data_IF_855432387004
#
_entry.id   IF_855432387004
#
_cell.length_a   1.000
_cell.length_b   1.000
_cell.length_c   1.000
_cell.angle_alpha   90.00
_cell.angle_beta   90.00
_cell.angle_gamma   90.00
#
_symmetry.space_group_name_H-M   'P 1'
#
loop_
_entity.id
_entity.type
_entity.pdbx_description
1 polymer ?
#
# COMPACT_ATOMS: atom_id res chain seq x y z
N UNK A 1 -11.30 -33.36 32.14
CA UNK A 1 -12.70 -32.47 32.87
C UNK A 1 -11.98 -31.10 33.40
N UNK A 2 -10.84 -31.15 33.71
CA UNK A 2 -10.09 -29.81 34.42
C UNK A 2 -10.39 -28.78 33.46
N UNK A 3 -10.17 -28.63 31.96
CA UNK A 3 -9.80 -27.74 31.05
C UNK A 3 -11.47 -27.42 30.41
N UNK A 4 -12.40 -28.39 30.67
CA UNK A 4 -13.46 -27.65 29.83
C UNK A 4 -14.31 -27.19 31.24
N UNK A 5 -14.14 -27.36 32.68
CA UNK A 5 -14.92 -26.70 33.75
C UNK A 5 -14.03 -25.00 33.53
N UNK A 6 -13.23 -24.94 33.11
CA UNK A 6 -12.11 -23.93 33.03
C UNK A 6 -13.07 -23.06 32.00
N UNK A 7 -13.18 -23.37 30.55
CA UNK A 7 -13.28 -22.89 29.91
C UNK A 7 -15.25 -22.52 29.98
N UNK A 8 -15.94 -23.28 30.70
CA UNK A 8 -17.31 -22.92 30.91
C UNK A 8 -16.85 -21.47 31.65
N UNK A 9 -16.76 -21.58 32.79
CA UNK A 9 -16.29 -20.62 33.94
C UNK A 9 -15.80 -19.46 33.18
N UNK A 10 -14.92 -19.25 32.44
CA UNK A 10 -14.67 -18.07 31.48
C UNK A 10 -15.60 -17.69 30.49
N UNK A 11 -16.48 -18.28 30.21
CA UNK A 11 -17.35 -18.09 29.24
C UNK A 11 -18.29 -17.25 29.92
N UNK A 12 -18.85 -18.05 31.23
CA UNK A 12 -19.83 -17.10 31.91
C UNK A 12 -19.25 -15.91 32.78
N UNK A 13 -18.02 -15.95 33.04
CA UNK A 13 -17.52 -15.02 32.88
C UNK A 13 -17.22 -13.57 32.19
N UNK A 14 -16.95 -13.88 30.66
CA UNK A 14 -17.18 -13.04 29.55
C UNK A 14 -18.56 -12.60 29.44
N UNK A 15 -19.86 -13.49 29.54
CA UNK A 15 -21.09 -13.18 29.50
C UNK A 15 -21.14 -12.53 30.64
N UNK A 16 -20.85 -12.64 31.61
CA UNK A 16 -21.12 -11.89 32.77
C UNK A 16 -20.73 -10.66 33.02
N UNK A 17 -19.56 -10.37 32.16
CA UNK A 17 -18.87 -8.36 31.54
C UNK A 17 -19.79 -7.95 30.68
N UNK A 18 -19.94 -8.86 29.80
CA UNK A 18 -20.89 -8.30 28.65
C UNK A 18 -22.23 -7.77 28.83
N UNK A 19 -22.55 -8.73 29.80
CA UNK A 19 -24.14 -8.38 30.58
C UNK A 19 -23.69 -7.52 31.64
N UNK A 20 -23.00 -7.06 32.35
CA UNK A 20 -22.71 -6.52 33.20
C UNK A 20 -23.17 -4.43 32.64
N UNK A 21 -22.54 -4.44 31.39
CA UNK A 21 -22.29 -2.98 31.05
C UNK A 21 -23.32 -3.03 30.14
N UNK A 22 -24.94 -3.36 29.53
CA UNK A 22 -25.66 -3.39 28.99
C UNK A 22 -27.04 -3.34 29.78
N UNK A 23 -27.60 -1.84 28.91
CA UNK A 23 -28.69 -1.18 29.65
C UNK A 23 -29.90 -1.92 28.85
N UNK A 24 -31.31 -2.63 30.13
CA UNK A 24 -32.21 -3.68 29.23
C UNK A 24 -33.10 -2.28 28.46
N UNK A 25 -32.75 -1.61 28.19
CA UNK A 25 -33.12 -1.21 26.49
C UNK A 25 -32.67 -1.43 25.20
N UNK A 26 -31.48 -2.00 25.18
CA UNK A 26 -30.45 -3.02 23.90
C UNK A 26 -31.35 -4.19 23.95
N UNK A 27 -31.69 -4.97 25.37
CA UNK A 27 -32.27 -6.41 24.80
C UNK A 27 -33.51 -6.15 24.20
N UNK A 28 -34.43 -5.40 24.61
CA UNK A 28 -35.65 -5.10 24.06
C UNK A 28 -35.51 -4.56 22.61
N UNK A 29 -35.14 -4.17 22.32
CA UNK A 29 -34.58 -3.60 20.93
C UNK A 29 -33.96 -4.72 19.55
N UNK A 30 -33.27 -5.60 20.39
CA UNK A 30 -32.69 -6.80 20.07
C UNK A 30 -33.90 -7.94 19.67
N UNK A 31 -34.73 -8.34 21.19
CA UNK A 31 -35.69 -8.87 21.18
C UNK A 31 -37.10 -8.86 19.96
N UNK A 32 -37.39 -7.34 19.55
CA UNK A 32 -37.87 -6.82 18.47
C UNK A 32 -37.30 -6.69 17.25
N UNK A 33 -35.95 -6.76 16.74
CA UNK A 33 -35.74 -7.00 15.32
C UNK A 33 -35.06 -8.53 15.52
N UNK A 34 -35.69 -9.68 16.00
CA UNK A 34 -35.74 -10.86 15.70
C UNK A 34 -37.20 -11.13 14.52
N UNK A 35 -36.42 -11.98 13.66
CA UNK A 35 -37.54 -12.31 12.50
C UNK A 35 -38.07 -13.24 13.36
N UNK A 36 -39.35 -12.60 12.23
CA UNK A 36 -40.66 -12.70 12.86
C UNK A 36 -41.44 -14.42 13.12
N UNK A 37 -40.61 -15.48 12.34
CA UNK A 37 -40.02 -16.79 12.57
C UNK A 37 -39.65 -17.04 13.78
N UNK A 38 -38.39 -16.33 14.48
CA UNK A 38 -37.70 -16.72 15.99
C UNK A 38 -39.31 -15.77 16.91
N UNK A 39 -39.68 -15.48 16.75
CA UNK A 39 -40.79 -14.75 17.61
C UNK A 39 -41.80 -15.37 18.27
N UNK A 40 -42.61 -15.87 16.90
CA UNK A 40 -43.12 -17.09 16.41
C UNK A 40 -42.87 -18.63 17.16
N UNK A 41 -41.45 -18.74 16.78
CA UNK A 41 -41.08 -20.70 17.79
C UNK A 41 -40.48 -20.29 19.14
N UNK A 42 -40.70 -19.50 19.54
CA UNK A 42 -40.16 -18.97 21.07
C UNK A 42 -41.74 -19.35 21.73
N UNK A 43 -43.08 -18.80 21.36
CA UNK A 43 -43.92 -18.69 21.77
C UNK A 43 -44.57 -20.36 21.86
N UNK A 44 -44.39 -20.78 20.39
CA UNK A 44 -44.55 -22.48 20.67
C UNK A 44 -44.02 -23.13 21.26
N UNK A 45 -42.87 -22.79 21.68
CA UNK A 45 -42.05 -23.55 22.73
C UNK A 45 -42.81 -23.80 24.44
N UNK A 46 -43.07 -22.73 24.73
CA UNK A 46 -44.43 -22.41 26.07
C UNK A 46 -44.78 -23.65 26.25
N UNK A 47 -45.84 -23.79 25.29
CA UNK A 47 -47.07 -24.42 25.01
C UNK A 47 -46.54 -25.89 24.56
N UNK A 48 -45.56 -26.89 24.68
CA UNK A 48 -45.04 -27.95 24.10
C UNK A 48 -44.27 -28.56 24.94
N UNK A 49 -44.60 -29.52 26.01
CA UNK A 49 -43.77 -30.46 26.76
C UNK A 49 -43.00 -31.45 25.74
N UNK A 50 -42.39 -31.04 24.71
CA UNK A 50 -41.33 -31.61 24.03
C UNK A 50 -40.14 -31.77 24.60
N UNK A 51 -39.79 -33.14 24.85
CA UNK A 51 -37.96 -33.69 25.47
C UNK A 51 -36.66 -32.47 24.66
N UNK A 52 -36.19 -32.41 25.76
CA UNK A 52 -34.72 -31.44 25.36
C UNK A 52 -34.18 -31.69 24.13
N UNK A 53 -33.98 -32.83 23.68
CA UNK A 53 -33.47 -33.62 22.74
C UNK A 53 -34.62 -32.99 20.98
N UNK A 54 -35.59 -32.94 21.25
CA UNK A 54 -35.91 -32.88 19.74
C UNK A 54 -35.80 -31.20 19.52
N UNK A 55 -35.96 -29.87 20.81
CA UNK A 55 -35.46 -28.69 20.44
C UNK A 55 -33.95 -28.71 19.96
N UNK A 56 -33.38 -29.28 20.41
CA UNK A 56 -31.67 -29.14 20.60
C UNK A 56 -31.42 -29.42 18.96
N UNK A 57 -32.28 -30.74 18.41
CA UNK A 57 -32.53 -31.24 16.88
C UNK A 57 -32.98 -30.40 15.98
N UNK A 58 -33.99 -29.40 16.52
CA UNK A 58 -34.78 -28.28 15.47
C UNK A 58 -33.47 -26.97 15.53
N UNK A 59 -33.22 -26.87 16.51
CA UNK A 59 -31.89 -25.59 16.80
C UNK A 59 -30.85 -25.77 15.41
N UNK A 60 -30.05 -27.24 16.05
CA UNK A 60 -29.08 -27.75 14.76
C UNK A 60 -29.34 -27.88 13.09
N UNK A 61 -31.03 -28.16 13.18
CA UNK A 61 -31.37 -28.00 11.50
C UNK A 61 -31.58 -26.57 11.13
N UNK A 62 -31.89 -25.36 12.02
CA UNK A 62 -32.00 -23.99 12.08
C UNK A 62 -30.88 -23.63 11.76
N UNK A 63 -29.40 -23.92 12.34
CA UNK A 63 -27.95 -23.54 12.23
C UNK A 63 -26.81 -24.14 10.99
N UNK A 64 -27.89 -25.21 10.77
CA UNK A 64 -27.16 -26.03 9.72
C UNK A 64 -27.87 -25.00 8.24
N UNK A 65 -28.87 -24.61 8.50
CA UNK A 65 -29.89 -23.84 7.08
C UNK A 65 -29.37 -22.16 7.01
N UNK A 66 -29.39 -21.66 8.33
CA UNK A 66 -28.71 -20.32 8.46
C UNK A 66 -27.15 -20.27 7.82
N UNK A 67 -26.22 -21.47 8.08
CA UNK A 67 -25.32 -21.49 7.42
C UNK A 67 -25.07 -21.78 6.30
N UNK A 68 -26.00 -22.67 5.63
CA UNK A 68 -25.91 -23.24 4.19
C UNK A 68 -26.76 -21.68 3.47
N UNK A 69 -27.68 -21.06 4.23
CA UNK A 69 -27.72 -19.55 3.18
C UNK A 69 -26.66 -18.65 3.18
N UNK A 70 -25.92 -18.69 3.72
CA UNK A 70 -24.76 -17.63 4.42
C UNK A 70 -23.58 -18.03 3.60
N UNK A 71 -23.30 -19.78 3.19
CA UNK A 71 -22.48 -19.71 1.98
C UNK A 71 -23.03 -19.40 0.82
N UNK A 72 -24.13 -19.87 0.40
CA UNK A 72 -24.88 -19.61 -1.15
C UNK A 72 -24.58 -18.14 -1.19
N UNK A 73 -24.82 -17.04 0.10
CA UNK A 73 -25.04 -15.49 -0.24
C UNK A 73 -23.64 -15.27 -0.71
N UNK A 74 -22.70 -15.48 0.22
CA UNK A 74 -20.97 -15.42 0.11
C UNK A 74 -21.20 -15.70 -0.98
N UNK A 75 -20.76 -17.53 -1.87
CA UNK A 75 -20.57 -17.36 -3.16
C UNK A 75 -21.63 -16.79 -4.25
N UNK A 76 -22.46 -16.04 -3.74
CA UNK A 76 -23.55 -15.17 -4.87
C UNK A 76 -22.59 -13.55 -4.69
N UNK A 77 -22.38 -13.44 -3.67
CA UNK A 77 -21.48 -12.03 -3.35
C UNK A 77 -20.03 -11.99 -4.36
N UNK A 78 -19.68 -12.87 -4.40
CA UNK A 78 -18.23 -13.30 -4.82
C UNK A 78 -18.56 -13.41 -6.12
N UNK A 79 -19.60 -14.17 -7.04
CA UNK A 79 -19.90 -13.50 -8.47
C UNK A 79 -20.20 -12.25 -9.01
N UNK A 80 -20.94 -11.55 -8.06
CA UNK A 80 -21.33 -10.12 -8.19
C UNK A 80 -19.90 -9.56 -8.22
N UNK A 81 -19.48 -9.58 -7.14
CA UNK A 81 -17.81 -8.77 -7.12
C UNK A 81 -16.96 -8.64 -8.53
N UNK A 82 -16.65 -10.42 -9.06
CA UNK A 82 -15.95 -10.74 -10.61
C UNK A 82 -16.80 -10.14 -11.35
N UNK A 83 -18.15 -10.12 -11.36
CA UNK A 83 -18.99 -9.33 -12.59
C UNK A 83 -19.14 -7.72 -12.42
N UNK A 84 -18.70 -7.30 -11.24
CA UNK A 84 -18.63 -5.67 -11.30
C UNK A 84 -16.80 -5.43 -11.75
N UNK A 85 -15.99 -6.24 -11.05
CA UNK A 85 -15.01 -6.09 -11.27
C UNK A 85 -14.35 -6.05 -12.93
N UNK A 86 -14.84 -6.92 -13.70
CA UNK A 86 -15.00 -6.76 -14.83
C UNK A 86 -15.66 -6.01 -15.25
N UNK A 87 -16.69 -5.21 -15.35
CA UNK A 87 -17.42 -4.19 -16.18
C UNK A 87 -16.67 -2.45 -15.59
N UNK A 88 -16.13 -2.52 -14.49
CA UNK A 88 -15.21 -1.71 -13.80
C UNK A 88 -13.55 -1.54 -14.85
N UNK A 89 -13.43 -2.77 -15.14
CA UNK A 89 -12.56 -2.99 -16.53
C UNK A 89 -12.55 -2.58 -17.37
N UNK A 90 -13.91 -2.60 -17.55
CA UNK A 90 -14.25 -2.28 -19.10
C UNK A 90 -14.82 -0.90 -19.08
N UNK A 91 -15.24 -0.62 -18.31
CA UNK A 91 -15.31 1.11 -18.28
C UNK A 91 -14.22 2.19 -18.01
N UNK A 92 -13.33 1.26 -17.63
CA UNK A 92 -11.51 1.65 -17.68
C UNK A 92 -10.74 1.58 -19.23
N UNK A 93 -11.21 1.29 -20.47
CA UNK A 93 -10.80 1.57 -20.96
C UNK A 93 -9.95 2.75 -21.28
N UNK A 94 -8.67 2.67 -21.72
CA UNK A 94 -7.71 3.81 -21.83
C UNK A 94 -7.71 4.31 -23.57
N UNK A 95 -7.72 5.44 -23.61
CA UNK A 95 -8.40 5.40 -25.66
C UNK A 95 -7.05 4.91 -25.88
N UNK A 96 -7.51 4.38 -27.34
CA UNK A 96 -6.63 3.16 -28.08
C UNK A 96 -4.87 4.07 -28.23
N UNK A 97 -4.99 5.51 -28.20
CA UNK A 97 -4.18 6.36 -28.60
C UNK A 97 -3.32 7.23 -27.37
N UNK A 98 -4.20 6.73 -26.11
CA UNK A 98 -3.00 7.02 -25.34
C UNK A 98 -1.73 6.97 -24.79
N UNK A 99 -1.01 7.98 -24.68
CA UNK A 99 0.56 7.89 -24.08
C UNK A 99 0.65 7.33 -23.13
N UNK A 100 1.86 6.62 -22.59
CA UNK A 100 2.14 5.93 -21.43
C UNK A 100 1.68 6.82 -20.21
N UNK A 101 2.43 7.91 -20.35
CA UNK A 101 1.39 8.96 -19.10
C UNK A 101 0.24 9.07 -18.64
N UNK A 102 -0.13 9.19 -20.11
CA UNK A 102 -1.89 9.22 -19.91
C UNK A 102 -2.55 8.08 -19.62
N UNK A 103 -2.08 6.95 -19.70
CA UNK A 103 -2.39 5.65 -19.17
C UNK A 103 -1.96 5.51 -17.63
N UNK A 104 -1.00 5.96 -17.49
CA UNK A 104 -0.43 5.85 -16.00
C UNK A 104 -1.20 6.83 -15.01
N UNK A 105 -1.73 7.91 -15.58
CA UNK A 105 -2.28 9.18 -14.89
C UNK A 105 -3.91 8.47 -14.79
N UNK A 106 -4.39 8.01 -15.54
CA UNK A 106 -5.83 7.69 -15.66
C UNK A 106 -5.47 6.24 -15.12
N UNK A 107 -4.76 5.63 -15.14
CA UNK A 107 -4.96 4.04 -14.06
C UNK A 107 -4.96 4.72 -12.36
N UNK A 108 -4.03 5.11 -12.28
CA UNK A 108 -3.48 6.04 -11.08
C UNK A 108 -3.75 7.47 -10.97
N UNK A 109 -4.90 7.69 -10.64
CA UNK A 109 -5.48 9.07 -10.69
C UNK A 109 -4.83 9.54 -9.04
N UNK A 110 -4.83 10.72 -8.96
CA UNK A 110 -3.79 12.09 -8.12
C UNK A 110 -4.53 12.70 -7.33
N UNK A 111 -5.45 12.84 -6.18
CA UNK A 111 -6.32 13.17 -5.51
C UNK A 111 -4.83 14.09 -4.57
N UNK A 112 -4.98 15.22 -4.63
CA UNK A 112 -4.24 16.07 -3.89
C UNK A 112 -4.87 17.09 -2.80
N UNK A 113 -6.26 16.45 -2.63
CA UNK A 113 -6.53 16.93 -1.07
C UNK A 113 -6.92 15.97 -0.12
N UNK A 114 -6.35 14.48 -0.80
CA UNK A 114 -6.05 13.03 0.34
C UNK A 114 -5.15 12.89 0.94
N UNK A 115 -5.00 12.62 2.01
CA UNK A 115 -4.03 12.46 3.06
C UNK A 115 -3.35 11.80 2.74
N UNK A 116 -1.91 11.72 3.62
CA UNK A 116 -0.68 10.47 3.37
C UNK A 116 -1.78 9.23 3.73
N UNK A 117 -1.66 8.22 3.12
CA UNK A 117 -1.71 6.29 3.30
C UNK A 117 -0.55 6.57 5.09
N UNK A 118 -0.99 5.73 5.54
CA UNK A 118 -0.67 5.45 6.96
C UNK A 118 -0.15 3.87 6.37
N UNK A 119 0.91 3.82 5.67
CA UNK A 119 1.73 2.03 5.31
C UNK A 119 3.19 2.56 5.28
N UNK A 120 3.74 1.79 5.70
CA UNK A 120 5.55 1.39 5.04
C UNK A 120 5.70 0.43 4.90
N UNK A 121 6.58 0.85 3.55
CA UNK A 121 6.74 -0.36 2.76
C UNK A 121 8.73 -0.36 2.92
N UNK A 122 9.08 -1.47 2.99
CA UNK A 122 10.56 -1.75 3.39
C UNK A 122 11.04 -2.94 2.68
N UNK A 123 11.96 -3.45 2.17
CA UNK A 123 12.34 -4.57 0.54
C UNK A 123 13.24 -5.29 1.83
N UNK A 124 13.37 -6.76 1.99
CA UNK A 124 13.83 -7.09 2.64
C UNK A 124 15.08 -8.18 1.15
N UNK A 125 16.35 -8.23 1.50
CA UNK A 125 17.06 -9.10 0.93
C UNK A 125 17.52 -10.76 1.22
N UNK A 126 17.54 -11.53 1.29
CA UNK A 126 18.26 -12.83 1.72
C UNK A 126 19.10 -12.35 2.87
N UNK A 127 20.25 -11.52 2.19
CA UNK A 127 21.70 -11.41 2.64
C UNK A 127 21.50 -10.47 4.43
N UNK A 128 20.61 -10.41 4.69
CA UNK A 128 20.01 -9.88 6.04
C UNK A 128 19.30 -10.82 6.77
N UNK A 129 19.59 -10.79 8.12
CA UNK A 129 19.46 -12.18 9.00
C UNK A 129 17.86 -12.09 9.46
N UNK A 130 17.03 -12.98 9.60
CA UNK A 130 15.88 -12.83 10.34
C UNK A 130 15.78 -11.86 11.31
N UNK A 131 16.48 -11.71 12.19
CA UNK A 131 16.68 -11.28 13.86
C UNK A 131 16.64 -9.84 13.13
N UNK A 132 17.64 -9.34 12.77
CA UNK A 132 18.13 -8.07 12.15
C UNK A 132 16.84 -7.05 11.88
N UNK A 133 15.98 -7.96 11.03
CA UNK A 133 15.27 -7.93 10.00
C UNK A 133 13.69 -7.20 11.35
N UNK A 134 13.42 -7.94 12.04
CA UNK A 134 12.77 -8.03 13.05
C UNK A 134 12.85 -7.11 14.03
N UNK A 135 13.74 -6.56 14.36
CA UNK A 135 14.75 -5.61 15.41
C UNK A 135 14.41 -4.13 14.25
N UNK A 136 14.62 -3.80 13.71
CA UNK A 136 14.15 -2.94 12.27
C UNK A 136 12.80 -2.59 12.35
N UNK A 137 12.07 -3.89 12.18
CA UNK A 137 10.43 -3.89 12.01
C UNK A 137 9.88 -3.25 13.80
N UNK A 138 10.24 -4.04 14.57
CA UNK A 138 9.87 -3.53 15.44
C UNK A 138 10.37 -1.78 15.83
N UNK A 139 11.46 -1.14 15.64
CA UNK A 139 11.71 -0.10 15.93
C UNK A 139 10.80 0.96 15.02
N UNK A 140 10.54 0.42 14.03
CA UNK A 140 9.83 1.59 13.02
C UNK A 140 8.01 1.24 13.79
N UNK A 141 7.24 0.20 13.60
CA UNK A 141 6.01 -0.10 14.30
C UNK A 141 5.88 0.72 15.83
N UNK A 142 6.75 0.68 16.83
CA UNK A 142 7.40 1.70 17.64
C UNK A 142 7.47 2.54 17.35
N UNK A 143 8.23 3.60 16.75
CA UNK A 143 7.75 4.47 16.66
C UNK A 143 6.95 5.17 15.96
N UNK A 144 5.93 3.95 15.12
CA UNK A 144 5.02 4.87 14.23
C UNK A 144 3.73 4.11 14.57
N UNK A 145 2.88 4.28 15.80
CA UNK A 145 1.91 3.24 16.19
C UNK A 145 1.07 4.04 14.94
N UNK A 146 0.21 2.70 14.89
CA UNK A 146 -0.89 3.36 13.92
C UNK A 146 -0.73 3.11 12.14
N UNK A 147 0.70 2.75 11.96
CA UNK A 147 0.91 2.39 10.69
C UNK A 147 1.29 0.87 10.54
N UNK A 148 0.35 0.74 9.05
CA UNK A 148 0.67 -0.64 8.27
C UNK A 148 1.93 -1.12 7.78
N UNK A 149 2.74 -1.75 8.61
CA UNK A 149 4.22 -1.93 8.22
C UNK A 149 4.64 -3.62 7.53
N UNK A 150 4.64 -3.08 6.09
CA UNK A 150 5.02 -4.28 5.18
C UNK A 150 6.71 -4.81 5.07
N UNK A 151 7.13 -5.65 4.93
CA UNK A 151 8.35 -6.09 5.22
C UNK A 151 8.52 -7.27 3.78
N UNK A 152 8.81 -6.30 2.84
CA UNK A 152 8.78 -7.40 1.17
C UNK A 152 9.90 -7.97 1.06
N UNK A 153 10.13 -9.64 0.46
CA UNK A 153 11.08 -9.78 -0.15
C UNK A 153 10.56 -10.05 -1.57
N UNK A 154 12.12 -10.40 -2.72
CA UNK A 154 11.88 -10.65 -3.93
C UNK A 154 10.80 -11.05 -4.49
N UNK A 155 10.03 -12.44 -3.99
CA UNK A 155 8.71 -13.16 -4.48
C UNK A 155 7.83 -12.44 -4.11
N UNK A 156 7.54 -11.70 -3.40
CA UNK A 156 6.13 -11.03 -2.93
C UNK A 156 6.15 -9.56 -4.08
N UNK A 157 7.60 -9.30 -4.06
CA UNK A 157 7.65 -7.68 -4.90
C UNK A 157 7.30 -8.02 -6.26
N UNK A 158 7.62 -9.23 -7.01
CA UNK A 158 7.61 -9.64 -7.88
C UNK A 158 6.02 -9.82 -8.45
N UNK A 159 5.13 -10.36 -7.64
CA UNK A 159 3.81 -10.66 -7.28
C UNK A 159 3.04 -9.91 -7.31
N UNK A 160 3.18 -8.54 -6.62
CA UNK A 160 2.87 -7.28 -6.46
C UNK A 160 3.01 -6.75 -7.81
N UNK A 161 4.20 -6.35 -8.15
CA UNK A 161 3.90 -6.12 -9.71
C UNK A 161 3.31 -6.20 -10.82
N UNK A 162 3.48 -7.86 -11.09
CA UNK A 162 2.25 -8.58 -12.06
C UNK A 162 1.00 -8.28 -11.50
N UNK A 163 0.33 -8.45 -10.17
CA UNK A 163 -0.44 -7.72 -10.02
C UNK A 163 -1.41 -6.37 -9.92
N UNK A 164 -0.16 -5.49 -9.77
CA UNK A 164 -1.02 -4.25 -10.05
C UNK A 164 -1.02 -3.90 -11.14
N UNK A 165 -0.14 -4.03 -12.05
CA UNK A 165 0.75 -3.07 -13.53
C UNK A 165 0.41 -4.37 -14.63
N UNK A 166 -0.72 -5.04 -14.42
CA UNK A 166 -1.09 -5.91 -15.19
C UNK A 166 -1.74 -5.15 -16.83
N UNK A 167 -2.52 -4.14 -16.60
CA UNK A 167 -3.07 -3.23 -17.73
C UNK A 167 -1.77 -2.47 -18.18
N UNK A 168 -0.84 -2.76 -17.86
CA UNK A 168 0.51 -1.46 -18.49
C UNK A 168 1.34 -2.42 -18.34
N UNK A 169 1.35 -3.11 -19.95
CA UNK A 169 2.64 -4.12 -20.24
C UNK A 169 3.82 -3.84 -20.21
N UNK A 170 4.53 -2.16 -20.90
CA UNK A 170 5.55 -1.64 -20.40
C UNK A 170 6.44 -1.49 -18.75
N UNK A 171 5.94 -1.47 -17.65
CA UNK A 171 5.98 -1.90 -16.36
C UNK A 171 6.30 -3.14 -16.35
N UNK A 172 5.75 -4.09 -17.07
CA UNK A 172 5.88 -5.12 -16.90
C UNK A 172 7.15 -5.67 -17.82
N UNK A 173 7.42 -5.11 -18.85
CA UNK A 173 8.25 -5.19 -20.05
C UNK A 173 9.69 -4.91 -19.03
N UNK A 174 9.43 -3.49 -18.83
CA UNK A 174 10.51 -2.89 -17.71
C UNK A 174 11.41 -3.39 -16.70
N UNK A 175 10.01 -3.91 -15.51
CA UNK A 175 10.47 -4.48 -14.69
C UNK A 175 11.45 -6.17 -14.95
N UNK A 176 10.92 -6.43 -16.07
CA UNK A 176 11.85 -7.79 -16.04
C UNK A 176 12.94 -7.71 -17.18
N UNK A 177 13.52 -6.38 -17.64
CA UNK A 177 14.18 -6.12 -18.64
C UNK A 177 15.21 -5.82 -17.65
N UNK A 178 15.42 -5.11 -16.23
CA UNK A 178 16.37 -4.88 -15.34
C UNK A 178 17.01 -5.53 -15.07
N UNK A 179 18.55 -5.44 -14.74
CA UNK A 179 19.44 -6.41 -15.27
C UNK A 179 19.75 -6.69 -13.87
N UNK A 180 19.56 -6.02 -12.96
CA UNK A 180 19.98 -6.34 -11.50
C UNK A 180 18.76 -5.95 -10.73
N UNK A 181 18.86 -6.82 -9.24
CA UNK A 181 18.05 -6.71 -8.11
C UNK A 181 17.81 -5.39 -7.49
N UNK A 182 19.20 -4.71 -7.21
CA UNK A 182 19.15 -3.25 -7.18
C UNK A 182 18.28 -2.45 -8.20
N UNK A 183 18.44 -2.54 -9.17
CA UNK A 183 17.52 -1.68 -10.35
C UNK A 183 15.80 -1.99 -10.13
N UNK A 184 15.81 -2.96 -10.13
CA UNK A 184 14.25 -3.55 -9.73
C UNK A 184 13.79 -3.50 -8.66
N UNK A 185 14.45 -3.21 -7.58
CA UNK A 185 13.86 -2.53 -6.18
C UNK A 185 13.46 -0.69 -6.15
N UNK A 186 14.54 -0.49 -6.47
CA UNK A 186 14.76 0.99 -7.03
C UNK A 186 13.11 1.19 -8.01
N UNK A 187 12.64 0.92 -9.07
CA UNK A 187 12.01 1.07 -9.83
C UNK A 187 10.61 0.46 -8.98
N UNK A 188 10.72 -0.75 -8.12
CA UNK A 188 9.73 -1.04 -6.90
C UNK A 188 8.81 0.04 -6.53
N UNK A 189 9.66 0.63 -5.67
CA UNK A 189 9.63 1.92 -4.46
C UNK A 189 8.97 2.46 -5.32
N UNK A 190 9.07 3.08 -6.35
CA UNK A 190 8.27 4.40 -7.17
C UNK A 190 6.93 3.37 -7.80
N UNK A 191 6.93 1.91 -8.06
CA UNK A 191 5.60 1.55 -8.19
C UNK A 191 4.54 1.61 -6.99
N UNK A 192 5.29 0.55 -5.94
CA UNK A 192 4.28 0.60 -4.36
C UNK A 192 3.82 2.07 -4.06
N UNK A 193 4.79 2.87 -4.05
CA UNK A 193 3.96 4.84 -3.50
C UNK A 193 3.14 5.11 -4.78
N UNK A 194 3.45 4.58 -5.83
CA UNK A 194 2.21 4.91 -7.25
C UNK A 194 1.06 4.51 -6.53
N UNK A 195 0.49 3.12 -5.96
CA UNK A 195 -0.58 2.32 -5.80
C UNK A 195 -0.98 2.80 -4.60
N UNK A 196 -0.24 2.90 -3.48
CA UNK A 196 -0.65 2.75 -2.31
C UNK A 196 -0.25 4.05 -1.36
N UNK A 197 0.94 5.04 -1.95
CA UNK A 197 1.60 5.91 -1.38
C UNK A 197 2.04 5.25 -0.06
N UNK A 198 1.53 6.52 0.78
CA UNK A 198 2.71 6.01 2.19
C UNK A 198 3.81 6.38 2.55
N UNK A 199 4.85 5.55 3.20
CA UNK A 199 6.32 5.84 3.50
C UNK A 199 7.25 4.14 2.71
N UNK A 200 7.77 4.64 1.88
CA UNK A 200 8.79 3.58 1.09
C UNK A 200 10.62 4.13 2.17
N UNK A 201 10.79 3.44 3.07
CA UNK A 201 12.14 3.19 3.32
C UNK A 201 13.03 2.15 3.43
N UNK A 202 14.21 2.06 2.89
CA UNK A 202 15.34 0.97 2.82
C UNK A 202 15.49 0.54 4.44
N UNK A 203 15.91 -1.07 3.97
CA UNK A 203 16.17 -2.19 5.07
C UNK A 203 17.24 -1.24 6.81
N UNK A 204 17.47 -0.92 5.53
CA UNK A 204 18.90 0.16 6.73
C UNK A 204 18.78 1.16 7.27
N UNK A 205 17.59 1.99 6.83
CA UNK A 205 16.90 3.20 7.38
C UNK A 205 16.21 3.32 9.11
N UNK A 206 16.61 3.63 9.92
CA UNK A 206 16.29 3.45 11.37
C UNK A 206 15.08 4.98 11.48
N UNK A 207 14.06 5.07 12.17
CA UNK A 207 13.26 5.86 11.77
C UNK A 207 13.75 6.71 13.75
N UNK A 208 14.53 7.88 12.98
CA UNK A 208 14.86 9.13 14.42
C UNK A 208 13.51 9.17 15.32
N UNK A 209 12.24 10.17 14.35
CA UNK A 209 11.29 10.31 14.76
C UNK A 209 9.86 10.15 14.09
N UNK A 210 9.02 9.81 14.80
CA UNK A 210 7.51 9.48 13.97
C UNK A 210 7.52 9.69 12.76
N UNK A 211 6.72 9.49 11.77
CA UNK A 211 6.62 10.36 10.02
C UNK A 211 5.43 11.42 10.55
N UNK A 212 4.52 11.01 11.07
CA UNK A 212 3.39 11.98 11.33
C UNK A 212 4.27 13.74 11.80
N UNK A 213 5.84 13.31 12.05
CA UNK A 213 6.41 14.88 12.98
C UNK A 213 7.20 15.40 11.73
N UNK A 214 7.47 14.76 10.67
CA UNK A 214 7.89 15.27 9.39
C UNK A 214 7.73 16.52 8.48
N UNK A 215 6.03 16.97 8.92
CA UNK A 215 5.84 18.15 8.46
C UNK A 215 5.69 19.10 9.74
N UNK A 216 6.31 20.18 9.48
CA UNK A 216 6.29 21.17 10.32
C UNK A 216 4.96 21.79 10.84
N UNK A 217 4.78 22.18 12.11
CA UNK A 217 3.46 22.24 12.52
C UNK A 217 2.59 23.87 11.77
N UNK A 218 3.34 24.47 11.18
CA UNK A 218 2.84 25.10 10.50
C UNK A 218 2.14 25.01 8.87
N UNK A 219 2.83 23.90 8.64
CA UNK A 219 1.83 23.21 7.30
C UNK A 219 0.51 22.30 7.45
N UNK A 220 -0.46 22.54 6.89
CA UNK A 220 -1.07 21.16 6.58
C UNK A 220 -0.78 19.66 5.97
N UNK A 221 -0.84 19.03 6.78
CA UNK A 221 -0.47 17.75 5.42
C UNK A 221 -1.63 17.31 4.71
N UNK A 222 -2.41 18.32 4.25
CA UNK A 222 -3.57 18.02 2.98
C UNK A 222 -3.00 18.54 2.08
N UNK A 223 -2.07 19.96 1.87
CA UNK A 223 -1.42 20.79 1.06
C UNK A 223 -0.36 19.86 0.73
N UNK A 224 0.41 18.98 1.15
CA UNK A 224 2.03 18.44 0.68
C UNK A 224 1.61 16.99 0.09
N UNK A 225 2.18 16.99 -0.98
CA UNK A 225 2.12 15.44 -1.73
C UNK A 225 3.07 14.71 -2.05
N UNK A 226 3.93 14.84 -1.44
CA UNK A 226 5.70 14.01 -1.65
C UNK A 226 6.08 14.85 -0.35
N UNK A 227 7.40 14.03 0.49
CA UNK A 227 8.14 14.47 1.08
C UNK A 227 9.37 13.60 0.84
N UNK A 228 10.64 14.51 1.05
CA UNK A 228 11.69 13.75 0.25
C UNK A 228 12.85 14.32 1.13
N UNK A 229 13.68 13.52 1.53
CA UNK A 229 15.42 14.32 1.94
C UNK A 229 16.37 14.43 1.11
N UNK A 230 17.49 15.94 1.38
CA UNK A 230 18.44 15.88 0.50
C UNK A 230 19.58 14.67 1.00
N UNK A 231 19.86 14.17 -0.14
CA UNK A 231 20.64 13.24 0.27
C UNK A 231 22.66 14.11 0.64
N UNK A 232 23.02 14.89 -0.95
CA UNK A 232 23.91 15.26 -0.58
C UNK A 232 23.38 17.07 -1.24
N UNK A 233 24.12 18.30 -0.61
CA UNK A 233 24.41 19.41 -0.58
C UNK A 233 25.79 19.38 -1.05
N UNK A 234 26.42 18.90 -1.92
CA UNK A 234 28.09 18.90 -1.80
C UNK A 234 28.73 20.51 -2.16
N UNK A 235 29.66 20.57 -1.35
CA UNK A 235 30.27 21.83 -1.28
C UNK A 235 31.63 21.62 -1.84
N UNK A 236 31.80 20.69 -2.06
CA UNK A 236 33.65 20.10 -2.04
C UNK A 236 33.32 19.99 -3.89
N UNK A 237 34.75 20.32 -4.80
CA UNK A 237 35.38 20.07 -5.69
C UNK A 237 35.09 19.25 -6.46
N UNK A 238 34.91 18.37 -6.10
CA UNK A 238 35.41 16.46 -6.47
C UNK A 238 33.85 15.76 -6.20
N UNK A 239 32.86 16.32 -5.95
CA UNK A 239 31.63 15.67 -5.76
C UNK A 239 31.17 14.90 -7.12
N UNK A 240 31.36 15.62 -8.61
CA UNK A 240 30.94 14.58 -9.57
C UNK A 240 31.77 13.03 -9.28
N UNK A 241 32.31 12.58 -8.62
CA UNK A 241 33.37 11.57 -8.25
C UNK A 241 32.18 10.02 -7.75
N UNK A 242 31.56 11.26 -6.79
CA UNK A 242 30.41 10.24 -6.07
C UNK A 242 28.86 10.64 -6.45
N UNK A 243 28.49 11.37 -7.28
CA UNK A 243 27.23 12.23 -7.16
C UNK A 243 26.94 12.40 -8.47
N UNK A 244 25.66 12.08 -8.98
CA UNK A 244 25.54 13.16 -10.38
C UNK A 244 24.95 14.33 -10.37
N UNK A 245 24.80 14.90 -8.93
CA UNK A 245 24.10 15.89 -8.91
C UNK A 245 24.96 16.94 -7.59
N UNK A 246 24.94 17.86 -7.64
CA UNK A 246 25.71 18.54 -6.64
C UNK A 246 24.72 18.56 -5.41
N UNK A 247 23.58 19.20 -5.47
CA UNK A 247 22.19 18.77 -4.70
C UNK A 247 21.32 18.00 -5.23
N UNK A 248 21.63 16.54 -4.51
CA UNK A 248 20.50 15.48 -4.57
C UNK A 248 19.91 15.28 -3.61
N UNK A 249 18.65 14.58 -4.08
CA UNK A 249 17.59 14.16 -3.65
C UNK A 249 17.51 12.89 -2.99
N UNK A 250 17.79 12.08 -1.86
CA UNK A 250 17.90 10.75 -1.27
C UNK A 250 16.27 9.91 -1.62
N UNK A 251 16.70 8.75 -2.01
CA UNK A 251 15.44 7.81 -2.09
C UNK A 251 15.74 6.70 -1.66
N UNK A 252 16.38 6.55 0.06
CA UNK A 252 16.18 5.80 1.27
C UNK A 252 14.90 5.90 1.71
N UNK A 253 14.47 6.98 1.52
CA UNK A 253 13.01 7.11 2.27
C UNK A 253 12.14 8.37 1.57
N UNK A 254 11.24 7.96 1.28
CA UNK A 254 9.92 8.76 0.13
C UNK A 254 8.77 8.73 1.02
N UNK A 255 8.18 9.92 1.34
CA UNK A 255 6.86 9.78 1.75
C UNK A 255 5.91 10.34 0.56
N UNK A 256 4.84 9.91 0.18
CA UNK A 256 3.77 9.82 -1.30
C UNK A 256 2.63 9.88 -0.92
N UNK A 257 1.63 11.05 -1.52
CA UNK A 257 0.37 10.30 -1.64
C UNK A 257 0.22 9.78 -2.88
N UNK A 258 -0.94 8.49 -3.00
CA UNK A 258 -0.80 7.50 -3.88
C UNK A 258 -1.15 8.61 -5.36
N UNK A 259 -0.72 8.20 -6.78
CA UNK A 259 -0.84 8.76 -7.82
C UNK A 259 0.29 10.01 -7.75
N UNK A 260 0.95 10.01 -7.03
CA UNK A 260 1.48 11.60 -7.51
C UNK A 260 2.26 11.78 -9.05
N UNK A 261 2.31 12.88 -9.15
CA UNK A 261 2.84 12.93 -10.90
C UNK A 261 4.38 13.25 -10.90
N UNK A 262 5.32 12.92 -9.91
CA UNK A 262 6.31 13.02 -9.90
C UNK A 262 6.91 11.38 -9.77
N UNK A 263 6.31 11.11 -9.31
CA UNK A 263 6.26 9.14 -9.06
C UNK A 263 5.68 8.90 -10.77
N UNK A 264 4.79 9.20 -11.34
CA UNK A 264 4.47 8.81 -12.87
C UNK A 264 5.20 9.13 -13.58
N UNK A 265 6.03 10.57 -13.25
CA UNK A 265 7.32 10.73 -14.30
C UNK A 265 8.35 10.17 -14.57
N UNK A 266 8.73 9.75 -12.85
CA UNK A 266 10.30 9.11 -13.08
C UNK A 266 9.57 7.55 -13.49
N UNK A 267 8.73 6.76 -13.27
CA UNK A 267 8.17 5.58 -13.93
C UNK A 267 8.46 6.08 -15.36
N UNK A 268 7.55 6.41 -15.84
CA UNK A 268 7.78 6.75 -16.99
C UNK A 268 9.17 6.65 -17.99
N UNK A 269 9.72 7.51 -17.28
CA UNK A 269 11.35 7.78 -17.34
C UNK A 269 12.50 6.36 -17.61
N UNK A 270 12.13 6.03 -16.39
CA UNK A 270 12.92 4.32 -16.40
C UNK A 270 12.62 3.66 -17.45
N UNK A 271 11.05 3.65 -17.67
CA UNK A 271 10.48 2.70 -18.69
C UNK A 271 11.02 3.24 -20.15
N UNK A 272 10.85 4.30 -20.63
CA UNK A 272 11.36 5.01 -21.33
C UNK A 272 12.96 4.81 -21.71
N UNK A 273 13.89 4.46 -21.01
CA UNK A 273 15.27 4.59 -20.44
C UNK A 273 15.20 2.97 -20.79
N UNK A 274 14.96 2.23 -20.08
CA UNK A 274 15.32 0.58 -20.14
C UNK A 274 14.62 0.13 -21.34
N UNK A 275 13.67 0.83 -22.15
CA UNK A 275 13.21 -0.32 -23.59
C UNK A 275 13.87 0.48 -24.25
N UNK A 276 14.38 1.78 -24.39
CA UNK A 276 15.15 2.03 -25.04
C UNK A 276 16.73 1.07 -25.28
N UNK A 277 17.15 1.39 -24.00
CA UNK A 277 18.27 0.31 -23.79
C UNK A 277 18.50 -1.08 -24.28
N UNK A 278 17.38 -1.73 -23.78
CA UNK A 278 16.49 -3.36 -24.24
C UNK A 278 16.90 -3.32 -25.99
N UNK A 279 16.02 -2.32 -26.42
CA UNK A 279 15.85 -2.04 -28.63
C UNK A 279 17.43 -1.74 -28.66
N UNK A 280 18.30 -1.25 -27.69
CA UNK A 280 19.88 -0.94 -28.70
C UNK A 280 20.90 -1.89 -28.04
N UNK A 281 20.57 -2.89 -27.11
CA UNK A 281 21.19 -4.26 -26.35
C UNK A 281 22.38 -3.71 -25.62
N UNK A 282 22.13 -2.12 -24.74
CA UNK A 282 22.96 -1.47 -23.96
C UNK A 282 22.58 -1.65 -22.25
N UNK A 283 21.63 -3.44 -22.02
CA UNK A 283 21.50 -3.57 -21.06
C UNK A 283 22.22 -3.88 -20.06
N UNK A 284 23.72 -4.43 -20.67
CA UNK A 284 24.75 -4.52 -20.07
C UNK A 284 25.66 -3.21 -19.55
N UNK A 285 25.87 -3.02 -18.33
CA UNK A 285 26.35 -1.80 -17.73
C UNK A 285 27.27 -2.30 -16.58
N UNK A 286 28.37 -1.39 -16.10
CA UNK A 286 28.91 -1.81 -15.21
C UNK A 286 28.31 -1.25 -13.96
N UNK A 287 27.45 -2.12 -12.95
CA UNK A 287 26.71 -1.95 -11.30
C UNK A 287 27.79 -1.86 -11.31
N UNK A 288 28.85 -2.09 -10.52
CA UNK A 288 29.87 -1.76 -9.51
C UNK A 288 30.07 -0.72 -9.53
N UNK A 289 29.84 0.70 -10.59
CA UNK A 289 30.09 1.58 -10.69
C UNK A 289 28.56 2.78 -10.36
N UNK A 290 28.17 3.07 -8.82
CA UNK A 290 27.46 3.50 -8.45
C UNK A 290 26.74 4.56 -9.43
N UNK A 291 27.61 5.41 -9.94
CA UNK A 291 26.77 6.60 -10.97
C UNK A 291 26.09 6.17 -11.81
N UNK A 292 26.20 4.39 -12.50
CA UNK A 292 25.57 3.93 -13.92
C UNK A 292 23.82 3.74 -13.24
N UNK A 293 24.00 3.02 -11.23
CA UNK A 293 22.51 3.31 -10.71
C UNK A 293 21.79 4.03 -10.50
N UNK A 294 22.71 5.12 -10.14
CA UNK A 294 21.82 6.62 -9.87
C UNK A 294 21.45 7.03 -10.60
N UNK A 295 22.09 6.69 -11.76
CA UNK A 295 21.96 8.09 -13.33
C UNK A 295 20.67 7.36 -13.99
N UNK A 296 20.42 5.75 -13.79
CA UNK A 296 18.96 4.96 -14.59
C UNK A 296 17.78 5.08 -13.43
N UNK A 297 17.83 4.32 -12.09
CA UNK A 297 16.47 4.16 -11.20
C UNK A 297 16.75 5.10 -10.24
N UNK A 298 18.03 5.33 -9.88
CA UNK A 298 18.45 6.01 -8.55
C UNK A 298 18.69 7.17 -8.25
N UNK A 299 18.71 8.39 -7.43
CA UNK A 299 19.44 9.44 -6.94
C UNK A 299 19.40 10.41 -8.13
N UNK A 300 19.86 10.50 -8.86
CA UNK A 300 20.37 11.17 -10.03
C UNK A 300 19.18 11.64 -11.15
N UNK A 301 18.67 10.39 -11.63
CA UNK A 301 17.07 10.39 -12.33
C UNK A 301 16.21 10.79 -10.94
N UNK A 302 15.95 10.48 -9.95
CA UNK A 302 15.11 11.17 -9.09
C UNK A 302 15.43 12.88 -9.04
N UNK A 303 16.52 13.36 -8.59
CA UNK A 303 16.75 14.15 -8.36
C UNK A 303 16.08 15.61 -9.66
N UNK A 304 16.71 14.87 -11.03
CA UNK A 304 16.14 15.98 -12.48
C UNK A 304 14.93 15.66 -12.46
N UNK A 305 13.90 14.52 -12.42
CA UNK A 305 12.54 14.46 -12.14
C UNK A 305 11.86 15.59 -11.16
N UNK A 306 12.01 15.83 -9.80
CA UNK A 306 11.82 16.93 -8.94
C UNK A 306 12.21 17.82 -9.73
N UNK A 307 13.02 18.46 -10.25
CA UNK A 307 14.12 19.76 -10.63
C UNK A 307 12.30 20.32 -11.64
N UNK A 308 12.53 19.28 -12.82
CA UNK A 308 11.53 19.29 -13.59
C UNK A 308 10.56 19.90 -13.48
N UNK A 309 9.95 18.88 -12.51
CA UNK A 309 8.48 19.35 -11.90
C UNK A 309 8.58 20.47 -11.18
N UNK A 310 9.25 20.90 -10.73
CA UNK A 310 9.48 22.45 -9.38
C UNK A 310 9.22 23.50 -10.61
N UNK A 311 10.31 23.40 -11.90
CA UNK A 311 10.68 24.59 -12.87
C UNK A 311 9.31 24.35 -14.03
N UNK A 312 8.15 23.40 -14.03
CA UNK A 312 7.16 23.39 -14.52
C UNK A 312 5.86 24.35 -13.71
N UNK A 313 5.77 25.52 -13.82
CA UNK A 313 4.76 26.36 -13.21
C UNK A 313 3.36 25.90 -12.76
N UNK A 314 2.80 25.07 -14.20
CA UNK A 314 1.63 24.68 -14.36
C UNK A 314 1.10 23.06 -13.18
N UNK A 315 2.37 22.49 -13.32
CA UNK A 315 2.20 21.14 -12.66
C UNK A 315 2.86 21.33 -10.95
N UNK A 316 3.37 22.51 -10.07
CA UNK A 316 4.17 22.93 -9.22
C UNK A 316 3.26 23.78 -8.65
N UNK A 317 2.49 24.50 -9.38
CA UNK A 317 1.26 25.80 -8.38
C UNK A 317 2.43 26.80 -8.39
N UNK A 318 3.53 26.64 -8.57
CA UNK A 318 4.37 28.02 -7.97
C UNK A 318 4.56 28.55 -9.12
N UNK A 319 3.46 30.09 -8.38
CA UNK A 319 3.74 31.09 -9.47
C UNK A 319 4.93 31.87 -9.48
N UNK A 320 5.95 31.57 -10.04
CA UNK A 320 6.94 33.23 -9.75
C UNK A 320 8.22 32.25 -10.98
N UNK A 321 9.09 32.76 -12.13
CA UNK A 321 9.54 32.68 -12.57
C UNK A 321 11.27 32.23 -11.99
N UNK A 322 11.07 31.23 -11.04
CA UNK A 322 12.41 30.34 -10.82
C UNK A 322 13.06 29.96 -11.94
N UNK A 323 13.69 30.62 -12.90
CA UNK A 323 14.44 29.79 -13.49
C UNK A 323 15.60 28.93 -12.70
N UNK A 324 15.23 27.68 -12.01
CA UNK A 324 16.23 26.82 -11.51
C UNK A 324 17.04 26.18 -12.76
N UNK A 325 17.87 26.88 -13.15
CA UNK A 325 18.88 26.15 -13.98
C UNK A 325 19.29 25.32 -13.68
N UNK A 326 18.68 23.94 -14.38
CA UNK A 326 19.65 22.36 -14.52
C UNK A 326 21.15 22.73 -15.03
N UNK A 327 22.22 22.98 -14.12
CA UNK A 327 23.32 23.56 -14.56
C UNK A 327 23.97 21.96 -14.68
N UNK A 328 24.68 21.82 -16.28
CA UNK A 328 24.81 20.35 -16.56
C UNK A 328 26.06 19.85 -15.88
#
# INVERSE_FOLDING_TARGET
MLFAVIALISLALAVRYLFHNSNATDLQKILQNLPKEISQSINYANTIQSTDSDLVQHFEKLAQEIRHQQDVQAKQFDKQRKILEKKIQDLKQTPPEATLRERIAFTFPYDSHAKFPAFIWQTWSNDQSPESVQDIKGMWESKNPGFAHEVLNHDVINALVHHYFYSIPEILETYEALPSVILKIDFFKYLILLVHGGVYADIDTFPVQPIPNWIPEELSPSDIGLIVGVEEDAQRADWRTKYIRRLQFGTWIIQAKPGHPILREIIAQIIETTLQRKKDDQLSVNLRNDLNIMSWTGSGLWTDTIFTYFNDFMRSGVRGKGHMEIIP
#
